data_IF_048429609185
#
_entry.id   IF_048429609185
#
_cell.length_a   1.000
_cell.length_b   1.000
_cell.length_c   1.000
_cell.angle_alpha   90.00
_cell.angle_beta   90.00
_cell.angle_gamma   90.00
#
_symmetry.space_group_name_H-M   'P 1'
#
loop_
_entity.id
_entity.type
_entity.pdbx_description
1 polymer ?
#
# COMPACT_ATOMS: atom_id res chain seq x y z
N UNK A 1 -41.18 38.68 22.50
CA UNK A 1 -40.78 37.61 22.01
C UNK A 1 -39.29 37.80 21.64
N UNK A 2 -38.56 36.09 22.11
CA UNK A 2 -37.66 36.26 23.21
C UNK A 2 -36.69 35.08 21.45
N UNK A 3 -35.46 35.72 21.83
CA UNK A 3 -34.40 35.64 20.67
C UNK A 3 -33.68 34.60 21.02
N UNK A 4 -34.13 33.43 20.70
CA UNK A 4 -33.20 32.40 21.14
C UNK A 4 -31.61 32.41 19.91
N UNK A 5 -30.41 32.67 20.03
CA UNK A 5 -29.46 32.58 19.21
C UNK A 5 -28.95 31.21 19.61
N UNK A 6 -29.35 30.27 18.57
CA UNK A 6 -28.67 29.17 19.16
C UNK A 6 -27.54 28.93 18.17
N UNK A 7 -26.28 28.95 18.75
CA UNK A 7 -24.94 28.87 18.34
C UNK A 7 -24.56 27.87 17.91
N UNK A 8 -24.72 27.20 16.46
CA UNK A 8 -23.96 26.13 16.01
C UNK A 8 -22.55 25.59 16.18
N UNK A 9 -22.72 24.62 17.07
CA UNK A 9 -21.13 24.39 17.02
C UNK A 9 -20.39 23.33 16.43
N UNK A 10 -19.92 24.01 14.81
CA UNK A 10 -19.64 23.17 14.41
C UNK A 10 -18.19 22.43 14.89
N UNK A 11 -18.30 21.16 14.99
CA UNK A 11 -17.49 20.14 15.68
C UNK A 11 -16.26 19.93 14.46
N UNK A 12 -15.10 20.34 14.52
CA UNK A 12 -14.40 20.44 13.56
C UNK A 12 -13.60 18.99 14.06
N UNK A 13 -14.12 17.89 13.32
CA UNK A 13 -13.39 16.48 13.61
C UNK A 13 -11.99 17.16 13.05
N UNK A 14 -10.78 17.20 13.88
CA UNK A 14 -9.52 17.14 12.88
C UNK A 14 -9.31 15.86 12.66
N UNK A 15 -9.13 15.34 11.26
CA UNK A 15 -8.56 14.52 10.91
C UNK A 15 -7.16 14.68 10.65
N UNK A 16 -6.30 14.37 12.05
CA UNK A 16 -4.84 14.30 13.08
C UNK A 16 -4.36 13.43 11.31
N UNK A 17 -3.21 14.22 10.25
CA UNK A 17 -2.85 13.34 9.75
C UNK A 17 -2.09 12.42 10.29
N UNK A 18 -2.61 10.80 9.89
CA UNK A 18 -2.23 9.97 10.54
C UNK A 18 -0.52 9.16 10.11
N UNK A 19 0.34 9.38 11.02
CA UNK A 19 1.06 9.98 11.07
C UNK A 19 1.95 8.18 10.12
N UNK A 20 3.02 8.97 9.21
CA UNK A 20 3.37 8.08 8.13
C UNK A 20 4.40 7.63 8.68
N UNK A 21 4.16 5.68 8.39
CA UNK A 21 4.92 4.95 9.19
C UNK A 21 6.41 4.77 8.16
N UNK A 22 7.60 5.04 8.73
CA UNK A 22 8.66 4.50 7.42
C UNK A 22 8.57 3.17 6.91
N UNK A 23 9.02 2.67 5.87
CA UNK A 23 8.80 1.28 5.31
C UNK A 23 10.28 0.60 5.20
N UNK A 24 10.34 -0.18 5.96
CA UNK A 24 11.52 -1.04 6.51
C UNK A 24 10.76 -2.21 5.95
N UNK A 25 11.93 -2.77 4.85
CA UNK A 25 11.45 -4.01 4.16
C UNK A 25 11.77 -5.27 4.89
N UNK A 26 12.88 -5.10 5.98
CA UNK A 26 13.67 -5.92 6.36
C UNK A 26 14.31 -6.91 5.52
N UNK A 27 14.08 -8.69 5.95
CA UNK A 27 14.36 -9.41 4.27
C UNK A 27 13.71 -9.39 3.78
N UNK A 28 12.47 -8.98 3.35
CA UNK A 28 11.90 -9.38 2.60
C UNK A 28 12.78 -8.37 1.08
N UNK A 29 12.80 -9.23 -0.18
CA UNK A 29 13.46 -9.50 -1.29
C UNK A 29 12.92 -7.93 -1.80
N UNK A 30 14.31 -6.83 -2.60
CA UNK A 30 14.05 -6.35 -3.12
C UNK A 30 14.15 -6.34 -4.86
N UNK A 31 13.84 -5.76 -5.37
CA UNK A 31 13.11 -5.79 -6.84
C UNK A 31 11.87 -5.45 -7.60
N UNK A 32 11.55 -5.81 -8.41
CA UNK A 32 10.77 -5.24 -9.21
C UNK A 32 9.92 -6.47 -10.06
N UNK A 33 8.44 -6.03 -10.40
CA UNK A 33 7.67 -7.41 -10.08
C UNK A 33 6.40 -6.54 -11.44
N UNK A 34 6.15 -7.11 -12.57
CA UNK A 34 4.69 -6.52 -13.18
C UNK A 34 3.58 -6.80 -12.94
N UNK A 35 2.76 -6.22 -12.64
CA UNK A 35 1.62 -6.20 -12.77
C UNK A 35 0.59 -5.81 -14.02
N UNK A 36 1.09 -7.05 -14.81
CA UNK A 36 -0.23 -7.50 -16.24
C UNK A 36 -1.44 -6.68 -16.38
N UNK A 37 -1.96 -6.74 -15.34
CA UNK A 37 -3.40 -6.38 -15.44
C UNK A 37 -3.81 -4.71 -15.10
N UNK A 38 -2.89 -4.17 -14.21
CA UNK A 38 -2.61 -2.50 -14.82
C UNK A 38 -1.71 -1.93 -15.11
N UNK A 39 -0.73 -3.14 -16.41
CA UNK A 39 0.78 -2.38 -17.00
C UNK A 39 1.04 -1.72 -15.78
N UNK A 40 1.63 -1.66 -14.82
CA UNK A 40 2.26 -0.97 -13.31
C UNK A 40 3.64 -1.80 -12.52
N UNK A 41 4.13 -1.81 -12.90
CA UNK A 41 5.52 -2.31 -12.10
C UNK A 41 5.57 -1.71 -10.37
N UNK A 42 5.74 -2.63 -9.46
CA UNK A 42 5.62 -3.00 -8.19
C UNK A 42 7.20 -3.27 -8.03
N UNK A 43 7.80 -1.77 -7.58
CA UNK A 43 9.30 -1.73 -7.20
C UNK A 43 9.06 -1.61 -5.83
N UNK A 44 10.44 -2.86 -4.85
CA UNK A 44 10.44 -2.97 -3.50
C UNK A 44 12.09 -2.16 -3.01
N UNK A 45 12.30 -1.29 -2.82
CA UNK A 45 13.92 -1.09 -2.82
C UNK A 45 13.90 -0.60 -1.04
N UNK A 46 15.05 -0.75 -0.93
CA UNK A 46 15.68 0.10 0.65
C UNK A 46 14.87 0.95 0.85
N UNK A 47 13.90 0.56 2.14
CA UNK A 47 13.37 2.32 2.31
C UNK A 47 12.11 2.79 1.69
N UNK A 48 11.56 2.25 0.46
CA UNK A 48 10.32 2.71 -0.30
C UNK A 48 9.67 1.45 -1.04
N UNK A 49 8.44 1.73 -1.21
CA UNK A 49 7.47 1.08 -2.53
C UNK A 49 7.35 1.84 -3.48
N UNK A 50 7.39 1.77 -4.97
CA UNK A 50 6.66 2.60 -5.94
C UNK A 50 5.91 1.69 -6.48
N UNK A 51 5.18 2.56 -7.36
CA UNK A 51 4.48 2.06 -8.83
C UNK A 51 5.12 2.68 -9.64
N UNK A 52 5.15 2.06 -10.78
CA UNK A 52 6.16 2.60 -12.02
C UNK A 52 5.01 2.27 -13.10
N UNK A 53 5.44 3.28 -13.95
CA UNK A 53 5.07 2.60 -15.47
C UNK A 53 5.89 1.73 -15.98
N UNK A 54 5.31 0.93 -16.82
CA UNK A 54 6.82 0.11 -17.46
C UNK A 54 7.73 0.89 -18.40
N UNK A 55 7.50 1.91 -18.57
CA UNK A 55 8.98 3.22 -19.75
C UNK A 55 9.58 3.69 -17.91
N UNK A 56 9.00 3.27 -16.13
CA UNK A 56 10.26 3.65 -15.74
C UNK A 56 9.26 5.00 -14.56
N UNK A 57 8.34 5.78 -14.83
CA UNK A 57 7.57 6.74 -14.42
C UNK A 57 7.18 6.56 -13.35
N UNK A 58 7.38 7.47 -12.53
CA UNK A 58 6.76 6.94 -10.64
C UNK A 58 5.21 7.13 -11.06
N UNK A 59 4.34 6.31 -11.07
CA UNK A 59 2.48 6.17 -10.68
C UNK A 59 2.41 6.68 -9.46
N UNK A 60 2.52 6.13 -8.06
CA UNK A 60 2.84 6.37 -7.02
C UNK A 60 3.74 5.74 -6.47
N UNK A 61 3.98 6.73 -5.14
CA UNK A 61 5.01 6.55 -4.58
C UNK A 61 4.76 6.37 -2.74
N UNK A 62 4.82 5.51 -2.25
CA UNK A 62 4.10 4.51 -0.70
C UNK A 62 5.11 5.77 -0.02
N UNK A 63 6.42 6.02 0.37
CA UNK A 63 7.23 6.47 1.24
C UNK A 63 6.77 7.78 0.98
N UNK A 64 6.52 9.10 0.20
CA UNK A 64 6.03 9.35 -0.25
C UNK A 64 4.29 9.67 0.41
N UNK A 65 3.68 9.42 -0.39
CA UNK A 65 2.04 9.24 0.43
C UNK A 65 2.18 8.77 1.85
N UNK A 66 2.55 7.99 2.28
CA UNK A 66 2.56 7.35 3.58
C UNK A 66 1.65 6.29 4.16
N UNK A 67 2.55 5.21 4.77
CA UNK A 67 1.72 3.63 5.46
C UNK A 67 1.36 3.87 6.60
N UNK A 68 0.49 2.79 6.81
CA UNK A 68 0.17 2.39 7.69
C UNK A 68 0.19 0.79 8.30
N UNK A 69 0.13 0.09 9.32
CA UNK A 69 0.07 -0.59 10.05
C UNK A 69 1.07 -1.69 9.47
N UNK A 70 2.44 -1.24 8.59
CA UNK A 70 3.61 -1.85 7.95
C UNK A 70 4.14 -2.72 8.52
N UNK A 71 4.07 -4.27 8.02
CA UNK A 71 4.64 -5.35 8.86
C UNK A 71 5.10 -6.21 7.69
N UNK A 72 6.55 -6.85 8.30
CA UNK A 72 7.25 -7.57 7.34
C UNK A 72 7.19 -9.42 7.83
N UNK A 73 6.86 -9.93 7.89
CA UNK A 73 6.78 -11.41 7.92
C UNK A 73 7.37 -12.41 7.31
N UNK A 74 7.63 -14.23 7.98
CA UNK A 74 7.79 -14.99 7.08
C UNK A 74 6.10 -16.03 7.39
N UNK A 75 6.18 -16.31 6.47
CA UNK A 75 5.05 -17.74 6.27
C UNK A 75 5.36 -18.83 5.89
N UNK A 76 4.40 -20.06 5.82
CA UNK A 76 5.11 -21.02 4.99
C UNK A 76 5.43 -20.79 3.08
N UNK A 77 4.54 -20.00 2.77
CA UNK A 77 4.91 -19.39 1.57
C UNK A 77 6.14 -18.79 1.27
N UNK A 78 7.08 -17.93 1.97
CA UNK A 78 8.00 -17.31 2.13
C UNK A 78 7.71 -15.96 2.72
N UNK A 79 8.78 -14.87 2.19
CA UNK A 79 8.61 -13.62 2.93
C UNK A 79 7.31 -12.48 2.82
N UNK A 80 6.76 -12.27 3.47
CA UNK A 80 5.55 -11.06 3.03
C UNK A 80 5.82 -9.96 3.56
N UNK A 81 5.15 -8.99 3.26
CA UNK A 81 5.31 -7.61 3.86
C UNK A 81 3.49 -7.46 4.05
N UNK A 82 2.63 -6.26 4.55
CA UNK A 82 1.34 -5.90 4.42
C UNK A 82 1.55 -4.47 4.99
N UNK A 83 0.72 -3.75 4.47
CA UNK A 83 0.36 -2.10 4.80
C UNK A 83 -0.50 -1.72 4.58
N UNK A 84 -1.58 -0.62 4.57
CA UNK A 84 -2.21 -0.06 4.58
C UNK A 84 -2.37 1.63 4.01
N UNK A 85 -2.36 2.09 2.62
CA UNK A 85 -2.15 3.70 2.13
C UNK A 85 -3.37 3.97 2.40
N UNK A 86 -3.97 5.21 3.24
CA UNK A 86 -5.13 6.03 3.53
C UNK A 86 -5.38 6.63 2.07
N UNK A 87 -4.11 6.98 1.81
CA UNK A 87 -4.65 8.10 0.60
C UNK A 87 -5.06 7.09 -1.09
N UNK A 88 -4.56 6.35 -1.12
CA UNK A 88 -4.97 5.23 -2.14
C UNK A 88 -6.42 4.37 -1.30
N UNK A 89 -6.76 4.72 -0.27
CA UNK A 89 -8.08 4.15 0.45
C UNK A 89 -7.58 2.32 0.03
N UNK A 90 -6.99 1.52 0.22
CA UNK A 90 -6.26 0.52 -0.05
C UNK A 90 -5.43 -0.41 1.07
N UNK A 91 -5.64 -1.64 1.85
CA UNK A 91 -4.35 -2.22 2.15
C UNK A 91 -3.93 -3.19 1.25
N UNK A 92 -3.21 -3.20 1.00
CA UNK A 92 -1.99 -4.79 0.25
C UNK A 92 -1.26 -5.68 1.12
N UNK A 93 -1.43 -6.47 0.61
CA UNK A 93 -0.34 -7.66 0.75
C UNK A 93 0.42 -8.32 -0.25
N UNK A 94 2.15 -8.35 -0.29
CA UNK A 94 2.85 -9.27 -1.23
C UNK A 94 3.73 -9.88 -0.55
N UNK A 95 3.25 -11.02 -1.37
CA UNK A 95 4.11 -12.32 -1.36
C UNK A 95 4.82 -12.81 -1.77
N UNK A 96 6.50 -13.04 -1.41
CA UNK A 96 7.42 -13.52 -2.70
C UNK A 96 7.25 -14.82 -2.30
N UNK A 97 6.87 -16.23 -3.09
CA UNK A 97 7.14 -17.39 -2.96
C UNK A 97 8.62 -17.89 -2.85
N UNK A 98 8.81 -18.99 -2.16
CA UNK A 98 10.18 -19.36 -2.14
C UNK A 98 10.56 -20.53 -3.25
N UNK A 99 9.39 -20.42 -3.95
CA UNK A 99 9.41 -21.89 -5.24
C UNK A 99 9.15 -21.00 -7.06
N UNK A 100 9.01 -19.67 -6.48
CA UNK A 100 8.48 -19.28 -7.76
C UNK A 100 9.15 -17.88 -8.06
N UNK A 101 9.64 -17.09 -9.18
CA UNK A 101 10.08 -16.07 -9.36
C UNK A 101 10.09 -14.85 -9.47
N UNK A 102 7.94 -14.91 -9.54
CA UNK A 102 7.00 -14.42 -9.20
C UNK A 102 6.82 -14.02 -7.70
N UNK A 103 5.57 -13.16 -7.70
CA UNK A 103 5.54 -12.10 -5.90
C UNK A 103 4.31 -12.71 -6.55
N UNK A 104 3.40 -12.40 -5.29
CA UNK A 104 1.66 -12.50 -5.18
C UNK A 104 1.31 -11.31 -4.64
N UNK A 105 0.58 -10.41 -5.52
CA UNK A 105 -0.10 -8.90 -4.84
C UNK A 105 -1.45 -9.64 -4.78
N UNK A 106 -2.10 -9.20 -3.16
CA UNK A 106 -3.19 -9.19 -2.69
C UNK A 106 -3.40 -7.67 -2.28
N UNK A 107 -4.44 -7.30 -2.78
CA UNK A 107 -5.43 -5.82 -2.66
C UNK A 107 -6.95 -6.25 -2.04
N UNK A 108 -6.79 -5.42 -0.75
CA UNK A 108 -8.23 -5.57 -0.24
C UNK A 108 -8.44 -3.60 -0.41
N UNK A 109 -9.46 -4.03 -1.24
CA UNK A 109 -10.65 -2.40 -1.59
C UNK A 109 -11.95 -2.53 -0.89
N UNK A 110 -11.82 -1.40 -0.60
CA UNK A 110 -13.78 -1.04 0.52
C UNK A 110 -14.55 -1.24 -0.81
N UNK A 111 -15.31 -2.38 -0.11
CA UNK A 111 -17.03 -2.35 -1.32
C UNK A 111 -16.65 -2.70 -2.20
N UNK A 112 -15.41 -3.56 -2.88
CA UNK A 112 -14.97 -3.91 -4.07
C UNK A 112 -14.71 -5.55 -3.97
N UNK A 113 -14.59 -6.28 -5.05
CA UNK A 113 -14.05 -7.61 -4.59
C UNK A 113 -12.71 -7.19 -4.65
N UNK A 114 -11.71 -8.33 -3.69
CA UNK A 114 -10.52 -8.45 -3.35
C UNK A 114 -9.64 -8.75 -4.96
N UNK A 115 -8.67 -8.10 -4.88
CA UNK A 115 -7.85 -8.11 -5.98
C UNK A 115 -6.79 -9.26 -5.56
N UNK A 116 -6.42 -10.19 -6.82
CA UNK A 116 -5.15 -11.09 -6.70
C UNK A 116 -4.59 -11.51 -7.68
N UNK A 117 -3.51 -11.00 -8.08
CA UNK A 117 -2.25 -11.22 -9.19
C UNK A 117 -0.98 -11.92 -8.60
N UNK A 118 -0.46 -12.69 -9.30
CA UNK A 118 0.89 -13.19 -9.53
C UNK A 118 1.38 -12.34 -10.67
N UNK A 119 2.77 -11.42 -10.24
CA UNK A 119 3.39 -10.68 -10.73
C UNK A 119 4.44 -10.92 -11.34
N UNK A 120 4.70 -11.79 -12.17
CA UNK A 120 6.56 -12.40 -12.86
C UNK A 120 7.26 -11.10 -12.77
N UNK A 121 8.57 -11.61 -12.42
CA UNK A 121 9.74 -10.63 -12.07
C UNK A 121 9.56 -9.56 -13.52
N UNK A 122 10.20 -8.44 -13.17
CA UNK A 122 10.27 -7.39 -14.39
C UNK A 122 11.69 -7.52 -14.69
#
# INVERSE_FOLDING_TARGET
>A
MKRLALTTLILALALAPAAAQGINLGNFPVGSWLDANYDAVWEFSTGNIRILSPAGDVLFDFGAAGVQDFKVGAGSDGPFITFACEAAGRTYKITKPLTKSSAILEIRRPNLADYKVEMPKK
#
